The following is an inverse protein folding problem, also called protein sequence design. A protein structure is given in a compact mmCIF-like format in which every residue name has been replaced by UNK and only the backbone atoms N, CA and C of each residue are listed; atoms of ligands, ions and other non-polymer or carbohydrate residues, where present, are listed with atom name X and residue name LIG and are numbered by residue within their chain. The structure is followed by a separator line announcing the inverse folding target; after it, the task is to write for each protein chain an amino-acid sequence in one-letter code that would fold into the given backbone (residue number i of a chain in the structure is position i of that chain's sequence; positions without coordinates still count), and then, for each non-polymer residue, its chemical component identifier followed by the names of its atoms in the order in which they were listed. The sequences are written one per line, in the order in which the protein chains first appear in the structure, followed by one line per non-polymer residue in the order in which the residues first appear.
data_IF_737038671220
#
_entry.id   IF_737038671220
#
_cell.length_a   1.000
_cell.length_b   1.000
_cell.length_c   1.000
_cell.angle_alpha   90.00
_cell.angle_beta   90.00
_cell.angle_gamma   90.00
#
_symmetry.space_group_name_H-M   'P 1'
#
loop_
_entity.id
_entity.type
_entity.pdbx_description
1 polymer ?
#
# COMPACT_ATOMS: atom_id res chain seq x y z
N UNK A 1 -18.63 -10.72 -5.14
CA UNK A 1 -18.32 -9.37 -5.62
C UNK A 1 -16.94 -9.18 -4.55
N UNK A 2 -15.83 -8.46 -5.38
CA UNK A 2 -14.72 -8.45 -5.09
C UNK A 2 -14.52 -7.11 -3.88
N UNK A 3 -12.81 -7.40 -3.50
CA UNK A 3 -12.96 -6.22 -2.03
C UNK A 3 -13.08 -5.16 -2.29
N UNK A 4 -12.65 -4.87 -3.69
CA UNK A 4 -12.64 -3.66 -4.17
C UNK A 4 -13.39 -2.70 -4.75
N UNK A 5 -14.82 -4.19 -4.68
CA UNK A 5 -16.23 -3.04 -4.54
C UNK A 5 -17.02 -3.00 -3.75
N UNK A 6 -16.35 -3.65 -2.36
CA UNK A 6 -16.80 -3.36 -1.28
C UNK A 6 -16.46 -2.34 -0.60
N UNK A 7 -14.87 -1.86 -0.92
CA UNK A 7 -14.31 -0.63 -0.63
C UNK A 7 -14.66 0.65 -0.95
N UNK A 8 -14.88 0.74 -2.92
CA UNK A 8 -15.51 1.62 -3.21
C UNK A 8 -17.27 2.24 -2.10
N UNK A 9 -17.79 0.70 -2.06
CA UNK A 9 -19.55 1.33 -1.52
C UNK A 9 -19.02 1.97 -0.32
N UNK A 10 -17.89 1.79 0.68
CA UNK A 10 -17.73 2.62 1.67
C UNK A 10 -16.89 4.15 1.91
N UNK A 11 -16.22 4.71 0.52
CA UNK A 11 -15.92 5.77 0.40
C UNK A 11 -16.36 6.95 0.51
N UNK A 12 -17.86 6.92 0.09
CA UNK A 12 -18.86 8.24 -0.34
C UNK A 12 -19.86 8.10 0.63
N UNK A 13 -20.18 8.93 0.86
CA UNK A 13 -21.39 10.13 1.26
C UNK A 13 -22.86 9.36 0.05
N UNK A 14 -24.07 9.23 0.60
CA UNK A 14 -25.45 8.56 0.11
C UNK A 14 -25.57 9.55 -1.35
N UNK A 15 -25.57 10.43 -1.39
CA UNK A 15 -25.97 11.06 -2.88
C UNK A 15 -24.37 10.96 -3.76
N UNK A 16 -23.49 10.97 -3.47
CA UNK A 16 -22.55 10.18 -4.40
C UNK A 16 -22.56 9.14 -4.74
N UNK A 17 -22.57 8.30 -3.59
CA UNK A 17 -23.09 6.82 -4.31
C UNK A 17 -24.20 6.61 -5.15
N UNK A 18 -25.24 7.04 -5.19
CA UNK A 18 -26.41 7.12 -5.88
C UNK A 18 -26.08 7.52 -7.36
N UNK A 19 -25.21 8.58 -7.83
CA UNK A 19 -24.67 9.22 -8.79
C UNK A 19 -23.61 8.40 -9.43
N UNK A 20 -22.64 7.77 -8.47
CA UNK A 20 -21.66 7.08 -8.95
C UNK A 20 -21.62 5.45 -9.37
N UNK A 21 -23.10 5.31 -8.27
CA UNK A 21 -23.95 3.97 -8.74
C UNK A 21 -24.50 3.75 -10.17
N UNK A 22 -24.97 4.91 -10.50
CA UNK A 22 -25.47 4.99 -12.29
C UNK A 22 -24.80 5.26 -13.28
N UNK A 23 -23.66 6.10 -13.13
CA UNK A 23 -22.59 6.06 -13.86
C UNK A 23 -21.91 4.71 -13.94
N UNK A 24 -21.32 4.49 -12.90
CA UNK A 24 -20.69 2.98 -12.77
C UNK A 24 -21.46 2.31 -13.31
N UNK A 25 -22.71 1.64 -13.24
CA UNK A 25 -23.68 0.74 -13.47
C UNK A 25 -23.47 0.86 -15.18
N UNK A 26 -23.12 1.92 -15.94
CA UNK A 26 -23.13 2.13 -17.57
C UNK A 26 -21.84 1.77 -17.96
N UNK A 27 -20.95 2.15 -16.89
CA UNK A 27 -19.38 1.70 -17.47
C UNK A 27 -19.00 0.41 -16.95
N UNK A 28 -19.15 -0.12 -15.57
CA UNK A 28 -19.62 -1.60 -15.25
C UNK A 28 -20.22 -2.30 -16.21
N UNK A 29 -20.79 -2.61 -16.82
CA UNK A 29 -21.44 -3.35 -18.16
C UNK A 29 -20.34 -3.19 -19.28
N UNK A 30 -19.29 -2.38 -19.59
CA UNK A 30 -18.35 -1.93 -20.47
C UNK A 30 -17.02 -2.49 -19.72
N UNK A 31 -16.82 -2.02 -18.86
CA UNK A 31 -15.60 -2.71 -17.62
C UNK A 31 -15.48 -3.71 -17.65
N UNK A 32 -16.67 -4.59 -17.20
CA UNK A 32 -16.09 -5.69 -17.12
C UNK A 32 -16.31 -6.36 -18.45
N UNK A 33 -16.52 -6.45 -19.28
CA UNK A 33 -16.65 -7.09 -20.42
C UNK A 33 -14.74 -6.76 -21.07
N UNK A 34 -14.32 -5.64 -20.67
CA UNK A 34 -12.97 -4.87 -20.76
C UNK A 34 -11.72 -5.74 -19.59
N UNK A 35 -12.57 -6.08 -18.29
CA UNK A 35 -11.40 -6.87 -17.27
C UNK A 35 -11.62 -8.18 -17.80
N UNK A 36 -13.32 -8.57 -18.14
CA UNK A 36 -12.91 -10.07 -18.44
C UNK A 36 -12.20 -9.96 -20.05
N UNK A 37 -11.85 -9.72 -21.43
CA UNK A 37 -11.18 -9.69 -22.05
C UNK A 37 -9.98 -9.74 -21.40
N UNK A 38 -9.54 -8.17 -20.83
CA UNK A 38 -7.52 -8.50 -20.36
C UNK A 38 -7.46 -9.26 -19.75
N UNK A 39 -8.60 -9.86 -18.35
CA UNK A 39 -8.17 -11.10 -17.79
C UNK A 39 -8.19 -12.33 -18.43
N UNK A 40 -9.03 -12.43 -19.63
CA UNK A 40 -8.23 -14.08 -20.44
C UNK A 40 -6.87 -13.71 -21.53
N UNK A 41 -6.71 -12.19 -21.65
CA UNK A 41 -5.49 -11.86 -22.70
C UNK A 41 -4.47 -12.53 -21.76
N UNK A 42 -4.25 -11.67 -20.54
CA UNK A 42 -3.53 -12.20 -19.62
C UNK A 42 -3.48 -13.91 -18.49
N UNK A 43 -4.62 -14.23 -18.94
CA UNK A 43 -4.53 -15.62 -18.97
C UNK A 43 -3.75 -17.03 -20.22
N UNK A 44 -4.27 -16.47 -21.27
CA UNK A 44 -3.49 -16.51 -22.67
C UNK A 44 -1.82 -16.73 -22.73
N UNK A 45 -2.02 -15.02 -22.26
CA UNK A 45 0.12 -14.82 -21.38
C UNK A 45 0.69 -15.28 -20.38
N UNK A 46 0.16 -15.64 -19.38
CA UNK A 46 0.48 -16.32 -18.34
C UNK A 46 -0.17 -18.16 -17.89
N UNK A 47 0.81 -18.78 -18.21
CA UNK A 47 1.24 -19.73 -18.11
C UNK A 47 1.34 -19.70 -16.00
N UNK A 48 0.60 -20.22 -15.47
CA UNK A 48 1.37 -20.27 -14.24
C UNK A 48 0.98 -18.94 -13.13
N UNK A 49 -0.17 -18.47 -12.08
CA UNK A 49 -0.44 -17.81 -11.43
C UNK A 49 1.17 -16.78 -10.31
N UNK A 50 1.89 -16.09 -11.41
CA UNK A 50 2.76 -15.07 -10.17
C UNK A 50 1.57 -14.49 -9.87
N UNK A 51 2.32 -14.31 -8.56
CA UNK A 51 1.85 -12.84 -7.54
C UNK A 51 2.73 -12.11 -8.02
N UNK A 52 2.30 -10.84 -8.09
CA UNK A 52 3.03 -10.01 -9.24
C UNK A 52 3.87 -9.41 -8.15
N UNK A 53 4.99 -9.54 -7.74
CA UNK A 53 5.94 -9.50 -6.89
C UNK A 53 6.78 -7.78 -7.48
N UNK A 54 6.20 -7.12 -6.22
CA UNK A 54 6.38 -5.44 -6.45
C UNK A 54 7.78 -5.44 -5.86
N UNK A 55 8.71 -4.61 -7.16
CA UNK A 55 9.92 -4.94 -6.90
C UNK A 55 9.97 -3.15 -7.04
N UNK A 56 11.40 -2.61 -6.05
CA UNK A 56 11.76 -1.43 -6.16
C UNK A 56 11.96 -0.67 -7.15
N UNK A 57 11.52 0.73 -7.45
CA UNK A 57 11.93 1.48 -8.38
C UNK A 57 10.84 1.19 -9.08
N UNK A 58 9.60 0.15 -9.65
CA UNK A 58 8.75 -0.11 -10.17
C UNK A 58 7.43 0.83 -10.08
N UNK A 59 7.00 0.83 -10.89
CA UNK A 59 5.57 1.77 -10.60
C UNK A 59 4.45 0.91 -9.96
N UNK A 60 3.91 1.40 -8.85
CA UNK A 60 2.90 0.65 -8.42
C UNK A 60 1.57 1.43 -7.82
N UNK A 61 0.56 0.24 -8.18
CA UNK A 61 -0.84 1.21 -8.14
C UNK A 61 -1.13 1.55 -6.24
N UNK A 62 -1.79 2.13 -5.95
CA UNK A 62 -1.87 3.31 -4.94
C UNK A 62 -3.19 3.84 -4.78
N UNK A 63 -3.70 4.03 -3.88
CA UNK A 63 -4.84 4.67 -3.96
C UNK A 63 -4.62 6.23 -2.98
N UNK A 64 -4.60 7.32 -4.01
CA UNK A 64 -4.52 8.59 -3.67
C UNK A 64 -5.62 9.46 -2.94
N UNK A 65 -5.25 10.85 -2.59
CA UNK A 65 -6.87 11.77 -2.58
C UNK A 65 -6.62 13.31 -2.77
N UNK A 66 -7.04 13.72 -3.69
CA UNK A 66 -7.11 15.23 -3.97
C UNK A 66 -8.37 16.47 -3.53
N UNK A 67 -8.55 16.78 -4.10
CA UNK A 67 -10.51 18.04 -4.25
C UNK A 67 -11.00 17.06 -5.08
N UNK A 68 -10.79 16.19 -5.91
CA UNK A 68 -11.91 15.26 -6.41
C UNK A 68 -12.44 14.19 -5.92
N UNK A 69 -11.65 13.74 -4.68
CA UNK A 69 -11.79 12.46 -3.82
C UNK A 69 -10.72 11.60 -3.65
N UNK A 70 -11.33 10.29 -3.43
CA UNK A 70 -10.28 9.38 -3.71
C UNK A 70 -9.91 8.67 -4.63
N UNK A 71 -8.18 8.58 -5.78
CA UNK A 71 -8.71 7.71 -6.96
C UNK A 71 -7.49 6.91 -6.92
N UNK A 72 -7.38 6.18 -7.95
CA UNK A 72 -6.14 4.89 -8.00
C UNK A 72 -5.43 5.59 -9.20
N UNK A 73 -4.07 5.65 -8.44
CA UNK A 73 -3.50 6.27 -9.34
C UNK A 73 -1.51 5.12 -9.49
N UNK A 74 -0.60 5.16 -11.00
CA UNK A 74 0.56 4.47 -10.35
C UNK A 74 1.98 5.09 -9.64
N UNK A 75 2.31 4.49 -8.55
CA UNK A 75 3.76 6.17 -8.27
C UNK A 75 4.87 4.58 -7.72
N UNK A 76 6.04 5.76 -8.59
CA UNK A 76 7.08 5.09 -8.48
C UNK A 76 7.66 4.35 -6.48
N UNK A 77 8.01 3.61 -6.59
CA UNK A 77 8.35 3.27 -5.40
C UNK A 77 9.46 3.23 -4.96
N UNK A 78 9.98 4.12 -4.17
CA UNK A 78 11.05 4.79 -3.44
C UNK A 78 11.00 6.26 -4.39
N UNK A 79 11.88 7.07 -2.59
CA UNK A 79 11.77 8.22 -3.06
C UNK A 79 13.44 8.94 -3.18
N UNK A 80 13.43 9.62 -4.36
CA UNK A 80 15.03 10.27 -4.70
C UNK A 80 14.63 11.69 -4.31
N UNK A 81 15.86 12.26 -3.40
CA UNK A 81 15.18 13.64 -3.33
C UNK A 81 15.93 14.55 -4.38
N UNK A 82 17.05 13.80 -4.66
CA UNK A 82 18.47 14.62 -5.61
C UNK A 82 19.23 13.28 -6.13
N UNK A 83 18.71 13.00 -7.36
CA UNK A 83 19.47 12.09 -8.48
C UNK A 83 20.41 12.30 -8.70
N UNK A 84 21.50 14.02 -8.70
CA UNK A 84 22.53 14.19 -9.14
C UNK A 84 23.35 14.03 -8.27
N UNK A 85 23.09 14.45 -6.89
CA UNK A 85 23.58 14.28 -5.76
C UNK A 85 23.97 12.76 -5.18
N UNK A 86 23.08 11.72 -5.52
CA UNK A 86 23.06 10.58 -5.77
C UNK A 86 22.31 10.08 -4.31
N UNK A 87 21.17 11.00 -3.94
CA UNK A 87 20.33 10.32 -1.89
C UNK A 87 20.38 9.42 -2.41
N UNK A 88 20.46 8.67 -1.50
CA UNK A 88 20.02 7.53 -0.76
C UNK A 88 18.44 7.24 -1.17
N UNK A 89 17.82 6.37 -1.89
CA UNK A 89 16.55 6.19 -2.63
C UNK A 89 15.94 5.74 -0.91
N UNK A 90 15.07 5.97 -0.73
CA UNK A 90 13.60 6.06 0.54
C UNK A 90 12.49 5.44 0.08
N UNK A 91 12.54 4.25 0.54
CA UNK A 91 11.47 3.44 -0.01
C UNK A 91 10.51 3.03 1.38
N UNK A 92 10.72 3.23 2.50
CA UNK A 92 10.49 3.08 3.95
C UNK A 92 11.17 3.98 4.82
N UNK A 93 9.63 4.81 5.18
CA UNK A 93 9.72 5.80 6.00
C UNK A 93 8.69 5.06 7.29
N UNK A 94 10.10 5.57 8.68
CA UNK A 94 9.85 5.17 10.13
C UNK A 94 8.48 6.13 10.82
N UNK A 95 7.63 5.65 11.35
CA UNK A 95 6.41 6.07 12.00
C UNK A 95 7.42 7.37 12.98
N UNK A 96 7.84 6.64 13.98
CA UNK A 96 8.81 7.63 14.97
C UNK A 96 9.54 9.07 13.87
N UNK A 97 10.44 8.33 12.80
CA UNK A 97 10.83 9.56 12.15
C UNK A 97 9.64 10.81 11.36
N UNK A 98 8.07 10.36 11.05
CA UNK A 98 7.47 10.51 10.65
C UNK A 98 6.89 11.63 11.84
N UNK A 99 6.56 11.21 12.79
CA UNK A 99 6.04 11.54 14.13
C UNK A 99 7.10 13.09 14.63
N UNK A 100 7.98 12.82 14.78
CA UNK A 100 9.75 13.38 15.19
C UNK A 100 9.61 14.61 14.18
N UNK A 101 9.89 14.97 12.79
CA UNK A 101 11.02 15.66 11.99
C UNK A 101 9.23 16.37 11.36
N UNK A 102 10.16 17.44 11.16
CA UNK A 102 8.66 18.40 10.85
C UNK A 102 8.12 18.17 9.46
N UNK A 103 9.93 17.97 8.49
CA UNK A 103 9.40 17.94 7.11
C UNK A 103 8.54 16.78 6.82
N UNK A 104 9.30 15.16 7.45
CA UNK A 104 8.11 14.00 6.83
C UNK A 104 7.07 14.24 7.50
N UNK A 105 6.59 14.70 8.29
CA UNK A 105 5.29 15.20 9.41
C UNK A 105 4.27 15.82 8.49
N UNK A 106 5.03 16.72 7.59
CA UNK A 106 4.25 17.91 7.06
C UNK A 106 3.90 17.06 5.58
N UNK A 107 4.97 16.04 4.92
CA UNK A 107 4.66 15.32 3.81
C UNK A 107 3.80 14.06 4.02
N UNK A 108 4.08 13.98 4.85
CA UNK A 108 2.80 12.17 5.88
C UNK A 108 1.06 13.56 5.24
N UNK A 109 1.08 14.23 5.85
CA UNK A 109 -0.27 15.39 6.49
C UNK A 109 -0.45 15.66 5.29
N UNK A 110 0.40 16.23 4.09
CA UNK A 110 -0.55 16.27 2.67
C UNK A 110 -0.61 15.58 1.63
N UNK A 111 0.53 14.36 1.73
CA UNK A 111 0.70 13.34 0.78
C UNK A 111 0.62 12.14 1.28
N UNK A 112 -0.68 11.47 1.91
CA UNK A 112 -0.99 10.47 2.33
C UNK A 112 -1.67 9.39 0.80
N UNK A 113 -0.99 8.41 1.09
CA UNK A 113 -1.53 7.42 0.09
C UNK A 113 -1.60 5.93 0.85
N UNK A 114 -2.53 5.33 0.54
CA UNK A 114 -3.13 3.89 0.68
C UNK A 114 -2.24 2.93 -0.26
N UNK A 115 -1.27 1.66 0.02
CA UNK A 115 -0.83 1.04 -0.54
C UNK A 115 -1.88 -0.59 -0.46
N UNK A 116 -2.63 -0.79 -1.29
CA UNK A 116 -3.02 -2.35 -1.51
C UNK A 116 -1.96 -3.40 -1.63
N UNK A 117 -2.12 -4.47 -0.50
CA UNK A 117 -1.05 -5.24 -0.20
C UNK A 117 -1.76 -7.24 -0.11
N UNK A 118 -1.50 -7.69 -0.89
CA UNK A 118 -1.37 -8.82 -0.38
C UNK A 118 -0.94 -9.79 0.48
N UNK A 119 0.39 -9.35 0.53
CA UNK A 119 1.52 -10.14 1.43
C UNK A 119 2.62 -9.03 1.36
N UNK A 120 3.69 -9.19 1.70
CA UNK A 120 5.60 -8.58 1.63
C UNK A 120 6.43 -9.68 2.08
N UNK A 121 7.64 -9.42 1.77
CA UNK A 121 8.68 -9.98 1.83
C UNK A 121 9.79 -9.57 3.02
N UNK A 122 10.06 -10.04 3.76
CA UNK A 122 11.18 -10.15 4.66
C UNK A 122 12.31 -10.86 4.38
N UNK A 123 13.78 -10.77 4.77
CA UNK A 123 14.84 -11.31 5.56
C UNK A 123 14.97 -11.61 6.43
N UNK A 124 14.89 -12.97 6.94
CA UNK A 124 15.05 -13.34 8.56
C UNK A 124 16.64 -13.94 8.35
N UNK A 125 17.80 -13.44 9.46
CA UNK A 125 18.48 -13.42 9.10
C UNK A 125 18.84 -14.82 10.15
N UNK A 126 19.51 -16.11 9.63
CA UNK A 126 19.59 -17.05 10.14
C UNK A 126 21.37 -17.86 10.41
N UNK A 127 22.02 -16.56 10.69
CA UNK A 127 23.58 -16.47 10.98
C UNK A 127 24.35 -16.81 9.61
N UNK A 128 25.45 -16.86 10.26
CA UNK A 128 26.71 -17.40 8.93
C UNK A 128 26.41 -15.79 7.70
N UNK A 129 25.81 -14.99 8.38
CA UNK A 129 25.96 -14.05 6.76
C UNK A 129 24.76 -14.15 5.44
N UNK A 130 23.93 -15.53 6.02
CA UNK A 130 23.16 -16.16 5.18
C UNK A 130 21.64 -15.40 5.49
N UNK A 131 21.25 -15.11 4.78
CA UNK A 131 19.42 -14.80 4.69
C UNK A 131 18.62 -15.50 4.16
N UNK A 132 17.24 -15.79 4.97
CA UNK A 132 15.86 -16.64 4.02
C UNK A 132 15.37 -15.82 3.85
N UNK A 133 14.53 -15.84 2.65
CA UNK A 133 13.41 -15.35 2.02
C UNK A 133 12.06 -15.13 2.84
N UNK A 134 11.53 -14.82 3.37
CA UNK A 134 9.94 -15.31 3.83
C UNK A 134 9.34 -14.25 3.22
N UNK A 135 7.74 -14.77 2.73
CA UNK A 135 6.56 -14.75 2.69
C UNK A 135 5.94 -14.69 3.41
N UNK A 136 5.15 -13.53 4.17
CA UNK A 136 4.17 -12.96 5.02
C UNK A 136 2.63 -12.48 4.40
N UNK A 137 1.78 -13.17 4.90
CA UNK A 137 0.58 -12.98 4.70
C UNK A 137 -0.14 -12.80 5.78
N UNK A 138 -1.43 -11.67 5.84
CA UNK A 138 -2.23 -12.43 6.93
C UNK A 138 -3.36 -13.40 6.98
N UNK A 139 -3.68 -13.73 7.94
CA UNK A 139 -4.56 -15.39 7.94
C UNK A 139 -5.90 -14.63 7.90
N UNK A 140 -6.13 -13.80 8.18
CA UNK A 140 -7.85 -13.34 8.08
C UNK A 140 -8.08 -12.50 6.92
N UNK A 141 -7.23 -11.40 5.91
CA UNK A 141 -7.21 -10.67 5.31
C UNK A 141 -6.52 -11.20 4.00
N UNK A 142 -7.17 -11.43 2.85
CA UNK A 142 -6.45 -11.88 1.81
C UNK A 142 -5.96 -10.57 0.93
N UNK A 143 -6.49 -8.95 1.44
CA UNK A 143 -5.94 -7.93 0.68
C UNK A 143 -5.98 -6.92 2.29
N UNK A 144 -5.00 -6.21 2.42
CA UNK A 144 -4.18 -5.49 3.30
C UNK A 144 -4.10 -4.20 2.84
N UNK A 145 -4.08 -2.90 3.78
CA UNK A 145 -3.50 -1.96 3.31
C UNK A 145 -2.48 -0.95 4.35
N UNK A 146 -1.25 -0.37 3.80
CA UNK A 146 -0.64 0.16 4.11
C UNK A 146 -0.21 1.07 3.91
N UNK A 147 -0.08 2.44 4.77
CA UNK A 147 0.01 3.60 4.73
C UNK A 147 1.12 4.44 3.87
N UNK A 148 1.24 5.09 3.58
CA UNK A 148 2.51 5.47 2.49
C UNK A 148 2.51 6.96 2.43
N UNK A 149 3.55 7.81 1.71
CA UNK A 149 3.83 9.12 1.85
C UNK A 149 3.87 9.14 0.39
N UNK A 150 4.23 9.99 -0.77
CA UNK A 150 4.14 10.59 -2.00
C UNK A 150 5.36 12.15 -1.91
N UNK A 151 6.55 12.18 -2.61
CA UNK A 151 6.90 13.20 -2.88
C UNK A 151 6.74 13.60 -4.40
N UNK A 152 6.76 14.67 -4.71
CA UNK A 152 6.88 15.37 -6.14
C UNK A 152 8.31 15.64 -6.28
N UNK A 153 8.55 14.69 -7.28
CA UNK A 153 9.83 15.24 -7.86
C UNK A 153 10.11 16.39 -8.78
N UNK A 154 11.16 17.00 -9.09
CA UNK A 154 11.59 17.84 -9.65
C UNK A 154 10.82 17.53 -11.70
N UNK A 155 10.20 16.90 -11.99
CA UNK A 155 9.99 16.31 -12.92
C UNK A 155 8.24 16.30 -12.77
N UNK A 156 8.17 16.49 -11.67
CA UNK A 156 6.71 16.16 -11.48
C UNK A 156 5.62 14.90 -11.24
N UNK A 157 6.63 14.16 -11.45
CA UNK A 157 6.66 12.27 -11.33
C UNK A 157 6.40 12.14 -9.70
N UNK A 158 5.55 11.39 -9.02
CA UNK A 158 4.82 10.98 -7.93
C UNK A 158 6.09 9.83 -7.47
N UNK A 159 6.82 9.81 -6.36
CA UNK A 159 7.80 8.45 -6.12
C UNK A 159 7.05 8.49 -4.71
N UNK A 160 6.93 7.39 -4.22
CA UNK A 160 6.52 7.21 -3.16
C UNK A 160 7.23 6.25 -1.90
N UNK A 161 6.80 6.02 -0.50
CA UNK A 161 7.50 5.57 0.24
C UNK A 161 6.41 5.13 1.21
N UNK A 162 6.12 3.59 1.75
CA UNK A 162 5.55 3.18 2.37
C UNK A 162 5.83 3.32 4.26
N UNK A 163 4.97 3.22 4.99
CA UNK A 163 5.68 3.55 6.07
C UNK A 163 5.93 2.21 6.90
N UNK A 164 6.77 2.19 8.11
CA UNK A 164 6.84 1.35 8.69
C UNK A 164 7.08 1.73 10.06
N UNK A 165 6.73 0.54 11.30
CA UNK A 165 6.65 0.37 12.82
C UNK A 165 7.72 -0.51 13.04
N UNK A 166 7.55 -0.58 14.34
CA UNK A 166 8.17 -1.98 15.07
C UNK A 166 7.56 -2.90 14.23
N UNK A 167 8.17 -4.39 15.29
CA UNK A 167 7.63 -5.55 14.73
C UNK A 167 6.49 -5.79 15.33
N UNK A 168 5.51 -6.63 14.93
CA UNK A 168 4.23 -6.97 16.21
C UNK A 168 4.79 -8.63 16.64
N UNK A 169 3.87 -8.87 17.80
CA UNK A 169 5.15 -9.94 18.15
C UNK A 169 4.84 -11.71 17.61
N UNK A 170 4.31 -11.09 16.32
CA UNK A 170 4.29 -12.32 15.54
C UNK A 170 5.59 -12.17 14.42
N UNK A 171 6.06 -10.94 13.96
CA UNK A 171 7.29 -10.91 13.45
C UNK A 171 8.53 -10.75 13.84
N UNK A 172 8.76 -10.36 15.16
CA UNK A 172 9.99 -9.96 15.85
C UNK A 172 11.19 -11.22 15.63
N UNK A 173 10.89 -12.17 15.53
CA UNK A 173 11.95 -13.12 15.75
C UNK A 173 12.25 -13.21 13.99
N UNK A 174 11.56 -12.46 12.80
CA UNK A 174 11.89 -12.46 11.28
C UNK A 174 12.55 -11.28 11.13
N UNK A 175 12.21 -10.17 11.42
CA UNK A 175 12.80 -8.97 11.40
C UNK A 175 12.25 -7.71 12.77
N UNK A 176 13.36 -6.09 12.83
CA UNK A 176 13.37 -5.49 13.70
C UNK A 176 12.00 -4.44 13.55
N UNK A 177 11.65 -4.72 11.96
CA UNK A 177 10.54 -3.64 11.60
C UNK A 177 9.47 -4.07 10.64
N UNK A 178 8.59 -3.67 10.49
CA UNK A 178 7.35 -4.06 9.66
C UNK A 178 6.65 -2.80 9.08
N UNK A 179 6.01 -3.25 7.90
CA UNK A 179 4.68 -2.12 7.38
C UNK A 179 3.87 -2.16 8.34
N UNK A 180 3.26 -0.90 8.54
CA UNK A 180 2.22 -0.48 9.05
C UNK A 180 1.06 -1.08 8.37
N UNK A 181 0.27 -1.61 9.05
CA UNK A 181 -1.51 -2.60 8.57
C UNK A 181 -2.53 -1.33 9.61
N UNK A 182 -3.29 -1.40 8.36
CA UNK A 182 -4.40 -0.52 9.29
C UNK A 182 -5.43 -2.02 9.22
N UNK A 183 -5.58 -2.04 10.50
CA UNK A 183 -6.24 -3.39 11.04
C UNK A 183 -7.56 -3.47 10.53
N UNK A 184 -8.10 -2.36 10.51
CA UNK A 184 -9.97 -2.43 10.41
C UNK A 184 -10.06 -1.29 9.57
N UNK A 185 -11.69 -1.76 9.37
CA UNK A 185 -12.10 -1.02 8.03
C UNK A 185 -12.00 0.35 8.14
N UNK A 186 -12.87 0.81 9.57
CA UNK A 186 -12.59 2.40 9.64
C UNK A 186 -11.44 3.02 9.48
N UNK A 187 -10.08 2.56 10.00
CA UNK A 187 -9.12 3.35 9.72
C UNK A 187 -8.62 3.35 8.41
N UNK A 188 -8.99 2.73 7.68
CA UNK A 188 -9.03 2.23 6.15
C UNK A 188 -9.86 3.65 5.41
N UNK A 189 -11.27 3.82 5.77
CA UNK A 189 -11.83 4.36 5.03
C UNK A 189 -12.03 5.75 5.74
N UNK A 190 -11.47 6.41 6.77
CA UNK A 190 -11.13 7.44 7.45
C UNK A 190 -10.09 8.18 7.08
N UNK A 191 -8.87 6.82 6.71
CA UNK A 191 -7.60 7.43 6.73
C UNK A 191 -7.65 8.90 5.83
N UNK A 192 -7.92 9.17 5.17
CA UNK A 192 -7.60 10.98 3.97
C UNK A 192 -8.50 11.52 4.29
N UNK A 193 -9.86 11.64 5.68
CA UNK A 193 -10.50 12.34 6.09
C UNK A 193 -10.26 12.76 7.44
N UNK A 194 -9.49 11.79 8.17
CA UNK A 194 -9.04 12.12 9.42
C UNK A 194 -7.98 13.05 9.52
N UNK A 195 -7.82 13.18 11.02
CA UNK A 195 -6.64 14.15 11.67
C UNK A 195 -5.55 14.05 11.10
N UNK A 196 -4.35 14.78 11.33
CA UNK A 196 -2.74 14.15 11.20
C UNK A 196 -2.58 13.27 12.64
N UNK A 197 -3.03 13.73 13.42
CA UNK A 197 -3.08 12.99 15.41
C UNK A 197 -3.57 11.83 15.03
N UNK A 198 -4.80 11.87 14.44
CA UNK A 198 -5.64 10.42 14.68
C UNK A 198 -4.92 9.46 13.41
N UNK A 199 -4.25 10.05 12.18
CA UNK A 199 -3.23 8.95 11.63
C UNK A 199 -2.10 9.05 11.87
N UNK A 200 -1.72 9.39 12.91
CA UNK A 200 0.07 9.51 13.50
C UNK A 200 -0.43 8.16 14.57
N UNK A 201 -1.81 8.47 15.42
CA UNK A 201 -2.06 6.99 16.40
C UNK A 201 -2.06 5.96 15.72
N UNK A 202 -2.53 5.37 14.43
CA UNK A 202 -2.68 4.33 13.59
C UNK A 202 -1.16 4.13 13.07
N UNK A 203 -0.04 4.75 13.71
CA UNK A 203 1.15 3.83 12.75
C UNK A 203 1.71 3.10 14.12
N UNK A 204 0.80 2.01 14.08
CA UNK A 204 1.39 1.02 15.36
C UNK A 204 1.54 -0.59 14.77
N UNK A 205 2.47 -1.35 15.21
CA UNK A 205 1.99 -2.99 14.92
C UNK A 205 0.57 -3.17 14.75
N UNK A 206 0.74 -3.77 13.73
CA UNK A 206 -0.92 -4.99 13.68
C UNK A 206 -0.57 -5.84 14.59
N UNK A 207 -2.21 -6.42 15.08
CA UNK A 207 -2.52 -7.28 16.00
C UNK A 207 -3.10 -8.38 14.97
N UNK A 208 -2.51 -8.28 14.00
CA UNK A 208 -3.62 -9.53 13.51
C UNK A 208 -2.04 -10.46 13.05
N UNK A 209 -2.55 -11.95 13.02
CA UNK A 209 -1.72 -13.31 12.98
C UNK A 209 -1.54 -13.16 11.58
N UNK A 210 -0.09 -13.83 11.55
CA UNK A 210 0.35 -13.93 9.56
C UNK A 210 0.61 -15.38 9.93
N UNK A 211 0.64 -15.99 8.39
CA UNK A 211 1.41 -16.93 7.77
C UNK A 211 2.91 -16.24 7.12
N UNK A 212 3.40 -17.56 7.85
CA UNK A 212 4.53 -17.07 6.93
C UNK A 212 5.07 -18.58 6.09
N UNK A 213 5.95 -18.35 4.87
CA UNK A 213 6.18 -19.17 3.82
C UNK A 213 8.03 -18.79 3.65
N UNK A 214 8.18 -20.07 3.67
CA UNK A 214 10.15 -19.60 3.39
C UNK A 214 9.65 -19.80 1.77
N UNK A 215 10.66 -18.87 1.32
CA UNK A 215 11.03 -18.49 -0.24
C UNK A 215 12.18 -19.67 -0.54
N UNK A 216 12.22 -20.93 -1.35
CA UNK A 216 13.11 -21.31 -2.23
C UNK A 216 14.38 -20.64 -2.59
N UNK A 217 15.12 -20.50 -2.25
CA UNK A 217 16.22 -19.55 -3.43
C UNK A 217 16.74 -19.78 -4.95
#
# INVERSE_FOLDING_TARGET
MSGLSKLLKSIYNEDIKIKILDEIRKEEENLEEEIEKEIEEQKKHKKDSEVYDAVLTHNIPVIAYDEGGKFITEMKWGIMFDPVKKTPLIFNSRDDTIGMKPFWKNLFDKNRILIPMTGFYEWKDIGQKKKLKIKIVLKRKEIFFVPGLYWKNKEGKREFSLVTTSPSRFLIEIHNRMPVILDDDDSVLNYFTDSLEENLAKLKPSQEEIITEEMQS
#
